data_IF_749321723939
#
_entry.id   IF_749321723939
#
_cell.length_a   1.000
_cell.length_b   1.000
_cell.length_c   1.000
_cell.angle_alpha   90.00
_cell.angle_beta   90.00
_cell.angle_gamma   90.00
#
_symmetry.space_group_name_H-M   'P 1'
#
loop_
_entity.id
_entity.type
_entity.pdbx_description
1 polymer ?
#
# COMPACT_ATOMS: atom_id res chain seq x y z
N UNK A 1 -5.13 -12.64 -4.40
CA UNK A 1 -5.00 -13.91 -5.00
C UNK A 1 -4.51 -14.51 -3.65
N UNK A 2 -4.77 -15.84 -3.64
CA UNK A 2 -4.60 -16.34 -2.31
C UNK A 2 -4.74 -17.54 -1.76
N UNK A 3 -4.38 -17.83 -1.02
CA UNK A 3 -4.99 -19.95 -0.32
C UNK A 3 -6.19 -19.36 -0.10
N UNK A 4 -6.37 -18.48 0.95
CA UNK A 4 -7.55 -18.24 1.65
C UNK A 4 -9.15 -17.61 0.59
N UNK A 5 -8.19 -16.72 -0.31
CA UNK A 5 -9.48 -16.52 -1.11
C UNK A 5 -10.03 -17.54 -2.27
N UNK A 6 -9.00 -18.28 -2.39
CA UNK A 6 -9.23 -20.00 -3.33
C UNK A 6 -10.07 -21.06 -2.52
N UNK A 7 -10.19 -20.99 -1.59
CA UNK A 7 -10.65 -22.05 -0.44
C UNK A 7 -11.44 -21.10 0.35
N UNK A 8 -12.38 -19.97 0.32
CA UNK A 8 -13.39 -19.39 0.60
C UNK A 8 -14.55 -19.53 -0.31
N UNK A 9 -15.76 -20.50 0.17
CA UNK A 9 -16.91 -20.62 -0.60
C UNK A 9 -17.22 -19.76 -1.35
N UNK A 10 -17.35 -18.56 -0.47
CA UNK A 10 -18.29 -17.13 -0.71
C UNK A 10 -17.36 -16.18 -1.62
N UNK A 11 -16.06 -15.97 -1.55
CA UNK A 11 -14.99 -15.90 -2.36
C UNK A 11 -15.43 -16.33 -3.61
N UNK A 12 -15.27 -17.96 -4.06
CA UNK A 12 -15.59 -18.39 -5.33
C UNK A 12 -17.09 -17.97 -5.81
N UNK A 13 -18.25 -18.03 -4.92
CA UNK A 13 -19.19 -17.72 -5.64
C UNK A 13 -19.63 -15.90 -6.35
N UNK A 14 -18.89 -15.27 -5.44
CA UNK A 14 -18.75 -13.78 -5.58
C UNK A 14 -17.56 -13.63 -7.22
N UNK A 15 -16.92 -14.15 -7.15
CA UNK A 15 -16.04 -14.20 -8.43
C UNK A 15 -16.70 -14.55 -9.72
N UNK A 16 -17.15 -15.49 -9.51
CA UNK A 16 -18.15 -16.71 -10.42
C UNK A 16 -19.26 -15.29 -10.81
N UNK A 17 -19.69 -14.85 -10.06
CA UNK A 17 -20.92 -14.17 -10.27
C UNK A 17 -20.42 -12.99 -11.17
N UNK A 18 -19.28 -12.15 -10.46
CA UNK A 18 -18.46 -11.18 -11.38
C UNK A 18 -17.77 -11.49 -12.27
N UNK A 19 -17.69 -12.53 -13.19
CA UNK A 19 -17.50 -13.23 -13.86
C UNK A 19 -18.23 -13.23 -14.85
N UNK A 20 -19.61 -14.11 -14.65
CA UNK A 20 -20.97 -14.46 -15.58
C UNK A 20 -21.48 -12.77 -15.54
N UNK A 21 -21.47 -11.84 -14.62
CA UNK A 21 -21.78 -10.44 -15.30
C UNK A 21 -20.69 -9.70 -16.24
N UNK A 22 -19.58 -10.39 -16.87
CA UNK A 22 -18.34 -10.01 -17.36
C UNK A 22 -17.86 -8.48 -16.52
N UNK A 23 -17.84 -8.49 -15.57
CA UNK A 23 -17.30 -7.13 -14.98
C UNK A 23 -15.76 -6.89 -15.29
N UNK A 24 -15.42 -6.10 -14.92
CA UNK A 24 -14.05 -5.57 -15.21
C UNK A 24 -13.26 -6.51 -13.83
N UNK A 25 -12.33 -7.41 -14.33
CA UNK A 25 -11.51 -7.72 -13.00
C UNK A 25 -10.00 -8.22 -13.49
N UNK A 26 -9.49 -6.73 -12.35
CA UNK A 26 -8.43 -6.42 -12.04
C UNK A 26 -7.56 -8.01 -11.25
N UNK A 27 -7.11 -8.78 -11.33
CA UNK A 27 -6.07 -10.04 -10.37
C UNK A 27 -4.67 -9.11 -9.49
N UNK A 28 -5.53 -9.04 -8.09
CA UNK A 28 -4.54 -8.28 -7.60
C UNK A 28 -3.72 -9.98 -6.97
N UNK A 29 -2.39 -10.16 -6.84
CA UNK A 29 -1.28 -11.30 -5.92
C UNK A 29 -1.04 -10.56 -4.46
N UNK A 30 -1.25 -11.23 -3.77
CA UNK A 30 -1.30 -10.93 -1.81
C UNK A 30 -0.09 -11.86 -1.00
N UNK A 31 -0.29 -13.26 -1.59
CA UNK A 31 -0.03 -14.06 -1.21
C UNK A 31 1.59 -14.61 -1.68
N UNK A 32 2.59 -14.67 -1.04
CA UNK A 32 4.16 -15.13 -1.44
C UNK A 32 3.66 -16.21 -1.70
N UNK A 33 4.20 -16.25 -3.59
CA UNK A 33 4.62 -17.68 -4.24
C UNK A 33 3.60 -18.44 -4.14
N UNK A 34 2.48 -17.75 -4.10
CA UNK A 34 0.73 -18.25 -4.68
C UNK A 34 0.77 -18.52 -5.92
N UNK A 35 0.42 -19.56 -6.55
CA UNK A 35 -0.06 -20.71 -7.57
C UNK A 35 -1.13 -20.34 -7.95
N UNK A 36 -2.14 -19.62 -8.92
CA UNK A 36 -3.43 -20.26 -8.78
C UNK A 36 -3.51 -21.01 -9.65
N UNK A 37 -4.73 -21.94 -8.57
CA UNK A 37 -5.23 -23.10 -9.62
C UNK A 37 -6.62 -23.32 -9.71
N UNK A 38 -7.11 -24.59 -9.98
CA UNK A 38 -8.43 -24.54 -10.22
C UNK A 38 -9.05 -23.68 -10.56
N UNK A 39 -10.09 -22.89 -9.72
CA UNK A 39 -11.54 -21.94 -10.95
C UNK A 39 -10.59 -20.88 -10.63
N UNK A 40 -9.80 -20.09 -9.67
CA UNK A 40 -9.12 -18.75 -9.42
C UNK A 40 -8.35 -19.07 -10.73
N UNK A 41 -7.52 -20.33 -10.81
CA UNK A 41 -6.06 -20.25 -11.85
C UNK A 41 -7.53 -20.14 -13.61
N UNK A 42 -8.25 -20.75 -13.61
CA UNK A 42 -9.57 -20.56 -14.41
C UNK A 42 -9.69 -18.92 -14.61
N UNK A 43 -10.52 -18.65 -13.82
CA UNK A 43 -10.45 -16.77 -13.39
C UNK A 43 -9.70 -15.70 -13.75
N UNK A 44 -8.30 -16.34 -13.44
CA UNK A 44 -7.24 -15.16 -13.63
C UNK A 44 -6.81 -15.43 -15.26
N UNK A 45 -6.76 -16.64 -15.98
CA UNK A 45 -6.78 -17.10 -17.30
C UNK A 45 -4.75 -16.39 -17.68
N UNK A 46 -5.46 -15.65 -18.46
CA UNK A 46 -3.98 -14.84 -19.17
C UNK A 46 -4.02 -13.08 -18.97
N UNK A 47 -4.90 -13.59 -18.14
CA UNK A 47 -5.03 -11.82 -17.49
C UNK A 47 -3.33 -11.73 -16.86
N UNK A 48 -3.06 -10.23 -16.68
CA UNK A 48 -2.16 -9.64 -15.99
C UNK A 48 -1.98 -9.44 -14.96
N UNK A 49 -1.53 -10.36 -13.36
CA UNK A 49 -2.22 -9.82 -12.72
C UNK A 49 -0.83 -8.24 -11.94
N UNK A 50 -1.27 -7.65 -10.65
CA UNK A 50 -0.69 -6.49 -9.74
C UNK A 50 0.04 -7.76 -8.97
N UNK A 51 0.93 -7.61 -8.47
CA UNK A 51 1.94 -8.19 -7.62
C UNK A 51 2.01 -7.34 -6.49
N UNK A 52 1.12 -7.63 -5.18
CA UNK A 52 1.83 -7.04 -4.15
C UNK A 52 1.87 -7.69 -2.63
N UNK A 53 2.47 -9.25 -3.30
CA UNK A 53 2.86 -10.08 -2.10
C UNK A 53 4.24 -9.53 -1.46
N UNK A 54 4.64 -9.78 -0.55
CA UNK A 54 6.41 -9.34 -0.16
C UNK A 54 7.23 -7.77 -0.75
N UNK A 55 5.48 -6.87 -0.79
CA UNK A 55 5.86 -5.42 -1.60
C UNK A 55 5.76 -4.87 -0.33
N UNK A 56 7.14 -4.10 -0.13
CA UNK A 56 7.00 -2.88 1.15
C UNK A 56 7.70 -1.74 0.02
N UNK A 57 7.57 -0.63 0.35
CA UNK A 57 8.42 0.70 0.60
C UNK A 57 8.17 1.14 -0.93
N UNK A 58 9.75 1.39 -1.32
CA UNK A 58 9.03 1.17 -2.71
C UNK A 58 8.95 0.64 -3.95
N UNK A 59 8.80 -0.81 -3.62
CA UNK A 59 8.18 -1.92 -4.22
C UNK A 59 6.37 -2.21 -4.37
N UNK A 60 5.94 -1.36 -3.29
CA UNK A 60 4.70 -1.40 -2.80
C UNK A 60 4.32 -0.10 -3.86
N UNK A 61 5.16 1.14 -3.78
CA UNK A 61 4.69 2.22 -4.25
C UNK A 61 4.55 1.62 -6.05
N UNK A 62 5.56 1.04 -6.70
CA UNK A 62 5.74 0.42 -8.04
C UNK A 62 4.24 -0.39 -8.90
N UNK A 63 4.18 -1.46 -7.68
CA UNK A 63 2.66 -2.60 -7.65
C UNK A 63 1.33 -1.38 -7.20
N UNK A 64 1.80 -0.71 -6.86
CA UNK A 64 0.61 -0.06 -6.52
C UNK A 64 0.11 1.53 -7.95
N UNK A 65 1.46 1.94 -8.73
CA UNK A 65 0.85 2.56 -10.25
C UNK A 65 0.97 1.34 -11.03
N UNK A 66 1.30 0.17 -10.87
CA UNK A 66 1.12 -0.66 -12.00
C UNK A 66 -0.87 -0.61 -11.77
N UNK A 67 -1.22 -1.03 -10.73
CA UNK A 67 -2.50 -1.38 -10.03
C UNK A 67 -3.44 -0.20 -10.92
N UNK A 68 -2.91 1.35 -10.47
CA UNK A 68 -3.47 2.50 -10.83
C UNK A 68 -3.59 2.54 -12.45
N UNK A 69 -2.58 2.12 -13.33
CA UNK A 69 -2.71 2.12 -14.76
C UNK A 69 -3.47 1.22 -15.42
N UNK A 70 -3.50 -0.14 -14.84
CA UNK A 70 -4.48 -1.17 -14.76
C UNK A 70 -6.50 -0.85 -15.02
N UNK A 71 -6.52 0.18 -13.58
CA UNK A 71 -7.47 0.60 -13.31
C UNK A 71 -7.84 1.79 -14.31
N UNK A 72 -7.11 2.65 -14.53
CA UNK A 72 -6.76 3.22 -15.86
C UNK A 72 -7.86 2.63 -17.67
N UNK A 73 -7.14 1.84 -18.08
CA UNK A 73 -7.01 0.91 -18.52
C UNK A 73 -7.93 0.29 -18.96
N UNK A 74 -9.05 -0.17 -17.93
CA UNK A 74 -10.01 -0.81 -17.94
C UNK A 74 -11.30 0.14 -17.98
N UNK A 75 -11.07 1.61 -17.59
CA UNK A 75 -12.33 2.27 -17.79
C UNK A 75 -12.55 2.51 -16.28
N UNK A 76 -12.22 1.67 -15.22
CA UNK A 76 -12.63 1.97 -13.73
C UNK A 76 -12.06 3.09 -12.95
N UNK A 77 -11.25 3.96 -13.42
CA UNK A 77 -10.59 5.57 -12.83
C UNK A 77 -10.96 6.35 -14.21
N UNK A 78 -11.87 7.42 -13.91
CA UNK A 78 -11.61 8.44 -15.31
C UNK A 78 -10.54 9.37 -14.42
N UNK A 79 -9.76 9.27 -15.90
CA UNK A 79 -8.36 10.62 -15.94
C UNK A 79 -9.62 11.50 -16.21
N UNK A 80 -9.24 12.57 -15.85
CA UNK A 80 -9.38 14.04 -16.45
C UNK A 80 -9.26 14.66 -17.69
N UNK A 81 -7.96 13.81 -17.77
CA UNK A 81 -7.12 13.71 -19.00
C UNK A 81 -7.14 12.79 -19.81
N UNK A 82 -8.43 13.07 -21.30
CA UNK A 82 -8.08 12.61 -22.17
C UNK A 82 -6.41 13.31 -23.51
N UNK A 83 -5.43 12.14 -23.38
CA UNK A 83 -4.46 12.63 -24.25
C UNK A 83 -4.10 11.29 -25.14
N UNK A 84 -3.82 11.84 -26.38
CA UNK A 84 -3.97 10.79 -27.22
C UNK A 84 -2.75 10.03 -27.38
N UNK A 85 -2.77 8.79 -27.70
CA UNK A 85 -1.89 7.56 -28.32
C UNK A 85 -0.92 8.31 -29.19
N UNK A 86 0.58 7.35 -28.39
CA UNK A 86 1.50 6.96 -30.06
C UNK A 86 2.55 6.42 -28.90
N UNK A 87 2.88 5.21 -29.56
CA UNK A 87 4.13 4.21 -29.41
C UNK A 87 5.19 4.93 -30.40
N UNK A 88 6.12 4.96 -29.51
CA UNK A 88 7.36 3.93 -30.63
C UNK A 88 8.98 3.76 -29.26
N UNK A 89 9.61 3.00 -29.74
CA UNK A 89 10.60 2.16 -28.94
C UNK A 89 11.93 2.84 -29.38
N UNK A 90 12.72 3.11 -28.43
CA UNK A 90 14.32 2.67 -28.50
C UNK A 90 15.42 3.90 -27.56
N UNK A 91 16.07 3.41 -27.00
CA UNK A 91 17.37 3.96 -26.42
C UNK A 91 18.49 3.59 -27.77
N UNK A 92 19.72 4.05 -27.64
CA UNK A 92 20.29 4.65 -26.39
C UNK A 92 21.49 6.37 -26.71
N UNK A 93 22.09 6.47 -26.19
CA UNK A 93 24.04 7.23 -26.44
C UNK A 93 23.20 8.64 -25.70
N UNK A 94 24.43 8.73 -24.71
CA UNK A 94 25.85 9.49 -24.29
C UNK A 94 26.38 10.87 -24.81
N UNK A 95 26.12 11.91 -24.10
CA UNK A 95 27.26 12.27 -23.49
C UNK A 95 27.33 13.26 -22.37
N UNK A 96 28.33 13.27 -21.78
CA UNK A 96 28.72 14.35 -20.53
C UNK A 96 29.42 15.83 -20.87
N UNK A 97 29.35 17.05 -20.45
CA UNK A 97 30.52 16.97 -19.72
C UNK A 97 30.13 18.26 -18.43
N UNK A 98 30.15 18.90 -17.03
CA UNK A 98 32.09 18.64 -16.63
C UNK A 98 32.07 18.92 -14.47
N UNK A 99 32.79 18.28 -14.54
CA UNK A 99 33.70 18.75 -13.55
C UNK A 99 33.26 19.99 -12.63
N UNK A 100 33.31 19.33 -11.01
CA UNK A 100 33.61 20.15 -9.93
C UNK A 100 34.20 19.50 -9.05
N UNK A 101 34.64 19.54 -8.19
CA UNK A 101 36.11 18.93 -7.20
C UNK A 101 35.80 19.95 -6.01
N UNK A 102 35.50 19.00 -4.25
CA UNK A 102 35.75 19.78 -3.60
C UNK A 102 35.95 18.12 -2.48
N UNK A 103 37.00 17.81 -1.71
CA UNK A 103 36.93 16.94 -0.59
C UNK A 103 36.83 18.16 0.45
N UNK A 104 35.84 17.62 1.66
CA UNK A 104 36.57 17.13 2.86
C UNK A 104 35.92 16.90 3.80
N UNK A 105 36.58 15.65 4.89
CA UNK A 105 36.36 15.39 6.09
C UNK A 105 35.44 14.49 6.98
N UNK A 106 35.58 13.14 6.80
CA UNK A 106 34.56 12.35 7.24
C UNK A 106 34.18 12.66 9.01
N UNK A 107 33.94 12.97 9.30
CA UNK A 107 33.10 12.60 10.94
C UNK A 107 32.24 11.85 11.46
N UNK A 108 32.57 10.94 12.42
CA UNK A 108 31.41 9.79 12.92
C UNK A 108 30.55 10.36 13.52
N UNK A 109 28.87 9.95 12.69
CA UNK A 109 27.77 10.71 13.84
C UNK A 109 27.99 10.09 14.87
N UNK A 110 28.38 10.29 16.23
CA UNK A 110 27.43 10.34 17.38
C UNK A 110 26.25 10.45 17.17
N UNK A 111 25.71 9.01 18.08
CA UNK A 111 24.31 9.39 18.16
C UNK A 111 23.45 10.66 18.90
N UNK A 112 22.47 11.45 18.39
CA UNK A 112 21.97 12.35 19.44
C UNK A 112 21.19 11.78 20.54
N UNK A 113 21.36 12.20 21.65
CA UNK A 113 20.38 12.07 22.91
C UNK A 113 19.04 11.73 22.57
N UNK A 114 18.28 10.77 23.49
CA UNK A 114 16.64 10.38 23.73
C UNK A 114 16.28 11.80 24.54
N UNK A 115 15.31 12.56 23.62
CA UNK A 115 14.59 13.89 24.23
C UNK A 115 13.17 13.30 23.81
N UNK A 116 12.71 13.40 24.84
CA UNK A 116 11.38 13.28 24.98
C UNK A 116 10.39 14.11 24.19
N UNK A 117 9.22 14.08 23.76
CA UNK A 117 8.26 14.94 23.56
C UNK A 117 8.29 15.62 21.70
N UNK A 118 9.18 15.39 21.09
CA UNK A 118 9.19 15.91 19.39
C UNK A 118 8.14 15.84 18.49
N UNK A 119 7.43 14.92 18.48
CA UNK A 119 6.09 14.25 18.11
C UNK A 119 4.77 15.99 18.11
N UNK A 120 4.87 15.78 19.54
CA UNK A 120 3.82 17.24 19.88
C UNK A 120 4.05 18.12 19.10
N UNK A 121 5.34 18.63 18.49
CA UNK A 121 5.62 20.07 17.21
C UNK A 121 5.10 19.82 15.94
N UNK A 122 5.67 18.09 16.10
CA UNK A 122 5.50 17.81 14.46
C UNK A 122 4.21 17.83 13.70
N UNK A 123 3.20 18.51 14.46
CA UNK A 123 1.40 18.54 13.83
C UNK A 123 0.57 17.08 13.37
N UNK A 124 -0.58 17.66 13.14
CA UNK A 124 -1.38 16.45 12.90
C UNK A 124 -0.54 15.04 12.62
N UNK A 125 -1.12 14.18 12.97
CA UNK A 125 -0.29 12.47 12.61
C UNK A 125 -0.61 12.08 11.39
N UNK A 126 -0.63 12.73 10.22
CA UNK A 126 -0.48 12.67 9.13
C UNK A 126 0.86 13.10 8.47
N UNK A 127 1.52 13.87 9.14
CA UNK A 127 3.04 14.33 8.96
C UNK A 127 3.88 13.34 9.54
N UNK A 128 3.51 12.49 10.38
CA UNK A 128 4.59 11.52 10.77
C UNK A 128 5.24 10.08 10.24
N UNK A 129 6.56 9.85 10.19
CA UNK A 129 7.11 8.85 10.13
C UNK A 129 7.24 8.20 10.93
N UNK A 130 7.77 6.49 10.61
CA UNK A 130 7.59 5.60 11.17
C UNK A 130 8.01 5.65 12.76
N UNK A 131 9.21 6.68 12.77
CA UNK A 131 10.01 7.01 14.09
C UNK A 131 9.11 7.92 15.22
N UNK A 132 8.33 8.56 14.18
CA UNK A 132 7.24 9.09 15.27
C UNK A 132 6.60 8.76 16.17
N UNK A 133 5.73 7.54 15.59
CA UNK A 133 4.69 6.75 15.49
C UNK A 133 5.64 5.73 16.85
N UNK A 134 6.62 5.28 16.74
CA UNK A 134 7.30 4.54 17.75
C UNK A 134 6.99 5.04 18.66
N UNK A 135 7.92 6.41 18.80
CA UNK A 135 8.27 7.40 20.46
C UNK A 135 6.43 7.49 20.80
N UNK A 136 5.44 7.83 19.63
CA UNK A 136 4.34 8.61 20.16
C UNK A 136 3.61 6.88 21.09
N UNK A 137 3.96 6.00 20.22
CA UNK A 137 3.89 4.43 21.36
C UNK A 137 4.01 4.22 22.45
N UNK A 138 5.80 4.35 22.53
CA UNK A 138 6.25 4.42 24.26
C UNK A 138 5.81 5.70 25.17
N UNK A 139 5.76 7.16 24.47
CA UNK A 139 4.84 7.67 25.29
C UNK A 139 3.61 7.80 26.33
N UNK A 140 2.64 7.19 25.07
CA UNK A 140 1.20 6.40 25.49
C UNK A 140 1.11 5.60 26.17
N UNK A 141 2.55 4.37 26.45
CA UNK A 141 2.66 3.36 27.12
C UNK A 141 2.02 2.18 26.19
N UNK A 142 2.03 2.15 25.43
CA UNK A 142 1.37 1.42 23.82
C UNK A 142 2.63 0.30 23.60
N UNK A 143 3.65 0.18 24.48
CA UNK A 143 4.86 -0.96 23.83
C UNK A 143 4.34 -1.73 22.88
N UNK A 144 3.33 -2.84 23.78
CA UNK A 144 3.18 -3.80 23.27
C UNK A 144 2.54 -3.46 21.87
N UNK A 145 2.03 -2.61 21.21
CA UNK A 145 1.78 -2.52 20.00
C UNK A 145 3.21 -2.11 18.67
N UNK A 146 4.69 -2.22 19.43
CA UNK A 146 5.41 -1.75 18.52
C UNK A 146 5.65 -2.71 17.60
N UNK A 147 5.56 -3.98 17.89
CA UNK A 147 6.07 -5.18 16.52
C UNK A 147 4.77 -4.87 15.48
N UNK A 148 3.47 -4.45 15.92
CA UNK A 148 2.28 -4.53 14.89
C UNK A 148 2.32 -2.74 14.05
N UNK A 149 3.23 -2.00 14.79
CA UNK A 149 3.08 -0.79 14.10
C UNK A 149 4.79 -0.47 13.61
N UNK A 150 5.72 -1.38 13.48
CA UNK A 150 6.88 -1.41 13.13
C UNK A 150 7.61 -0.58 11.65
N UNK A 151 6.91 -0.36 10.77
CA UNK A 151 7.05 0.13 9.73
C UNK A 151 6.20 1.31 9.29
N UNK A 152 4.99 1.35 10.17
CA UNK A 152 4.08 2.05 10.31
C UNK A 152 4.39 3.61 10.07
N UNK A 153 3.75 4.88 8.79
CA UNK A 153 3.76 5.97 9.25
C UNK A 153 2.33 6.30 9.80
N UNK A 154 2.21 7.68 9.79
CA UNK A 154 1.05 8.62 10.71
C UNK A 154 -0.29 8.40 9.83
N UNK A 155 -0.18 8.26 8.62
CA UNK A 155 -1.38 8.11 7.89
C UNK A 155 -1.79 6.59 8.26
N UNK A 156 -0.90 5.32 8.24
CA UNK A 156 -1.03 4.16 8.35
C UNK A 156 -1.39 3.92 9.88
N UNK A 157 -1.36 4.73 10.58
CA UNK A 157 -1.62 4.65 11.89
C UNK A 157 -3.07 5.10 12.25
N UNK A 158 -3.49 6.42 11.32
CA UNK A 158 -4.55 6.59 11.38
C UNK A 158 -5.46 5.15 11.15
N UNK A 159 -5.39 4.75 9.93
CA UNK A 159 -6.05 3.98 9.28
C UNK A 159 -6.41 2.68 9.92
N UNK A 160 -5.46 2.21 10.72
CA UNK A 160 -5.06 0.94 12.05
C UNK A 160 -6.31 1.72 13.16
N UNK A 161 -6.12 3.16 13.38
CA UNK A 161 -6.75 3.47 14.94
C UNK A 161 -8.19 3.50 14.52
N UNK A 162 -8.91 3.78 13.32
CA UNK A 162 -9.79 3.75 12.81
C UNK A 162 -10.54 2.43 12.58
N UNK A 163 -9.82 1.25 12.06
CA UNK A 163 -10.28 -0.10 11.87
C UNK A 163 -10.03 -0.50 13.42
N UNK A 164 -9.32 -0.15 14.37
CA UNK A 164 -9.87 -0.80 15.71
C UNK A 164 -11.24 -0.06 16.04
N UNK A 165 -12.05 0.87 15.87
CA UNK A 165 -13.04 1.21 16.59
C UNK A 165 -14.11 0.86 15.55
N UNK A 166 -14.09 0.63 14.26
CA UNK A 166 -15.11 -0.23 13.54
C UNK A 166 -15.06 -1.67 13.69
N UNK A 167 -14.35 -2.15 13.13
CA UNK A 167 -14.26 -3.50 13.75
C UNK A 167 -13.31 -4.49 14.47
N UNK A 168 -13.85 -3.73 15.79
CA UNK A 168 -12.81 -3.93 17.22
C UNK A 168 -12.42 -5.87 17.14
N UNK A 169 -13.37 -6.58 17.30
CA UNK A 169 -13.47 -8.11 17.47
C UNK A 169 -12.42 -8.53 16.71
N UNK A 170 -12.04 -8.40 15.25
CA UNK A 170 -11.41 -8.86 13.97
C UNK A 170 -9.90 -7.91 14.36
N UNK A 171 -10.07 -6.82 14.24
CA UNK A 171 -8.58 -6.26 15.13
C UNK A 171 -7.27 -6.99 16.13
N UNK A 172 -8.44 -7.34 17.57
CA UNK A 172 -8.32 -8.01 18.13
C UNK A 172 -7.57 -9.20 17.68
N UNK A 173 -8.33 -9.86 17.00
CA UNK A 173 -8.01 -11.44 16.63
C UNK A 173 -6.73 -10.98 15.88
N UNK A 174 -6.33 -10.32 15.08
CA UNK A 174 -5.38 -10.28 14.34
C UNK A 174 -4.16 -9.41 14.38
N UNK A 175 -4.33 -8.71 15.53
CA UNK A 175 -3.18 -8.24 16.60
C UNK A 175 -2.98 -8.72 17.29
N UNK A 176 -3.38 -10.16 17.86
CA UNK A 176 -2.94 -10.69 18.98
C UNK A 176 -2.29 -12.25 17.98
N UNK A 177 -2.96 -12.72 16.98
CA UNK A 177 -2.57 -13.11 16.27
C UNK A 177 -1.19 -12.97 15.27
N UNK A 178 -0.07 -12.50 15.00
CA UNK A 178 0.49 -11.62 14.05
C UNK A 178 1.47 -12.85 13.34
N UNK A 179 1.30 -13.91 13.57
CA UNK A 179 2.37 -14.32 12.75
C UNK A 179 1.77 -16.09 11.96
N UNK A 180 2.02 -15.78 10.76
CA UNK A 180 1.84 -16.98 10.22
C UNK A 180 0.76 -17.13 9.11
N UNK A 181 -0.81 -16.29 9.98
CA UNK A 181 -1.61 -16.10 8.76
C UNK A 181 -2.17 -15.04 7.95
N UNK A 182 -1.62 -14.08 7.83
CA UNK A 182 -1.39 -13.12 6.73
C UNK A 182 -0.75 -13.06 5.58
N UNK A 183 -1.16 -12.88 4.29
CA UNK A 183 -0.30 -13.06 3.05
C UNK A 183 -0.06 -12.03 2.76
N UNK A 184 -0.04 -10.56 3.56
CA UNK A 184 0.37 -9.47 3.68
C UNK A 184 0.86 -8.62 5.07
N UNK A 185 1.79 -8.10 5.17
CA UNK A 185 2.02 -7.28 6.23
C UNK A 185 0.92 -5.98 6.47
N UNK A 186 0.68 -5.94 8.38
CA UNK A 186 -0.28 -4.83 8.74
C UNK A 186 -0.17 -3.27 7.76
N UNK A 187 1.28 -3.26 7.68
CA UNK A 187 1.89 -1.62 7.25
C UNK A 187 1.27 -1.72 5.35
N UNK A 188 1.45 -2.61 5.17
CA UNK A 188 1.30 -2.53 3.97
C UNK A 188 -0.21 -2.95 3.47
N UNK A 189 -1.11 -3.61 3.94
CA UNK A 189 -2.52 -3.54 4.36
C UNK A 189 -2.85 -1.66 4.09
N UNK A 190 -2.75 -1.38 5.24
CA UNK A 190 -3.21 -0.15 5.47
C UNK A 190 -2.47 0.89 4.84
N UNK A 191 -1.54 0.99 4.06
CA UNK A 191 -0.58 1.98 2.98
C UNK A 191 -1.86 1.29 1.91
N UNK A 192 -1.93 0.82 1.34
CA UNK A 192 -2.79 -0.18 0.91
C UNK A 192 -4.31 0.37 0.63
N UNK A 193 -5.39 0.55 2.06
CA UNK A 193 -6.21 1.03 2.15
C UNK A 193 -6.51 2.48 2.33
N UNK A 194 -5.16 3.57 2.86
CA UNK A 194 -5.38 4.51 2.68
C UNK A 194 -4.49 5.42 0.95
N UNK A 195 -3.99 4.73 0.55
CA UNK A 195 -3.90 5.26 -0.73
C UNK A 195 -5.32 4.26 -1.54
N UNK A 196 -5.46 3.83 -1.60
CA UNK A 196 -7.28 3.04 -2.56
C UNK A 196 -8.10 4.13 -1.69
N UNK A 197 -8.63 4.78 -0.70
CA UNK A 197 -9.22 5.43 -0.09
C UNK A 197 -8.91 7.30 -0.93
N UNK A 198 -7.72 7.71 -0.79
CA UNK A 198 -7.42 8.67 -1.47
C UNK A 198 -7.61 8.79 -3.16
N UNK A 199 -7.44 7.85 -3.85
CA UNK A 199 -7.79 7.62 -5.25
C UNK A 199 -9.00 7.64 -5.68
N UNK A 200 -10.07 7.37 -4.64
CA UNK A 200 -11.48 7.53 -5.01
C UNK A 200 -12.27 8.70 -4.17
N UNK A 201 -11.75 9.30 -2.94
CA UNK A 201 -12.29 10.19 -2.01
C UNK A 201 -12.66 11.31 -2.73
N UNK A 202 -10.80 11.71 -3.94
CA UNK A 202 -10.63 13.02 -4.44
C UNK A 202 -11.76 13.46 -5.51
N UNK A 203 -12.75 12.49 -5.96
CA UNK A 203 -13.62 13.14 -6.73
C UNK A 203 -14.54 14.31 -6.36
N UNK A 204 -15.06 14.18 -4.91
CA UNK A 204 -16.21 14.84 -4.12
C UNK A 204 -16.01 16.36 -4.01
N UNK A 205 -14.83 16.30 -3.90
CA UNK A 205 -14.90 18.44 -3.96
C UNK A 205 -14.53 19.18 -4.95
N UNK A 206 -14.82 18.92 -6.29
CA UNK A 206 -15.10 19.38 -7.20
C UNK A 206 -16.20 19.61 -7.81
N UNK A 207 -17.31 19.61 -7.21
CA UNK A 207 -18.81 20.40 -7.56
C UNK A 207 -19.62 21.22 -6.37
N UNK A 208 -19.26 22.13 -6.17
CA UNK A 208 -19.55 23.39 -4.97
C UNK A 208 -18.83 24.43 -5.37
N UNK A 209 -18.86 25.11 -6.37
CA UNK A 209 -18.88 26.74 -6.58
C UNK A 209 -19.73 27.11 -7.30
N UNK A 210 -20.46 27.79 -7.27
CA UNK A 210 -21.73 28.79 -7.97
C UNK A 210 -21.65 29.41 -9.44
#
# INVERSE_FOLDING_TARGET
MSSNYKNSVNCKAEAEYAFNRKSKIIPLMVEANYRADGWLGFLAGSKIYVDFADKEDEEFDKAYELLIAELERNGLRDTDEKQETKKTSRTPSIHTPERKKSNDEIKPPTPPPIQTTEYLNVGPASGWNSQHVQEFLVDNKLDQLQHVCEDMDGETLIEFGQSCQTVPDKMYALINNPKDEHPVSFNTFFKFISKLKKTFTTKTTTKSTV
#
